data_IF_097474630519
#
_entry.id   IF_097474630519
#
_cell.length_a   1.000
_cell.length_b   1.000
_cell.length_c   1.000
_cell.angle_alpha   90.00
_cell.angle_beta   90.00
_cell.angle_gamma   90.00
#
_symmetry.space_group_name_H-M   'P 1'
#
loop_
_entity.id
_entity.type
_entity.pdbx_description
1 polymer ?
#
# COMPACT_ATOMS: atom_id res chain seq x y z
N UNK A 1 -19.89 -21.11 -27.79
CA UNK A 1 -18.97 -20.03 -26.90
C UNK A 1 -17.94 -20.05 -26.97
N UNK A 2 -17.05 -18.88 -27.40
CA UNK A 2 -15.88 -18.59 -26.99
C UNK A 2 -14.96 -18.94 -26.05
N UNK A 3 -13.96 -19.50 -25.66
CA UNK A 3 -12.92 -19.92 -25.24
C UNK A 3 -11.74 -19.57 -25.11
N UNK A 4 -11.60 -18.93 -23.88
CA UNK A 4 -10.37 -18.00 -24.12
C UNK A 4 -9.11 -18.84 -23.37
N UNK A 5 -8.14 -18.39 -23.51
CA UNK A 5 -7.00 -18.83 -22.38
C UNK A 5 -6.78 -17.99 -21.44
N UNK A 6 -6.22 -18.55 -20.07
CA UNK A 6 -5.67 -17.57 -18.86
C UNK A 6 -4.21 -17.15 -19.23
N UNK A 7 -4.20 -16.04 -19.40
CA UNK A 7 -2.87 -15.26 -19.98
C UNK A 7 -1.87 -15.35 -18.88
N UNK A 8 -2.49 -16.06 -17.48
CA UNK A 8 -1.22 -16.14 -16.97
C UNK A 8 -0.63 -17.98 -16.64
N UNK A 9 -1.78 -18.64 -16.65
CA UNK A 9 -1.58 -19.78 -16.41
C UNK A 9 -1.61 -20.94 -18.01
N UNK A 10 -2.27 -20.18 -18.86
CA UNK A 10 -2.70 -20.89 -20.27
C UNK A 10 -3.99 -21.95 -20.16
N UNK A 11 -4.65 -22.03 -18.97
CA UNK A 11 -5.29 -23.23 -18.68
C UNK A 11 -6.79 -22.91 -19.19
N UNK A 12 -7.30 -23.13 -20.14
CA UNK A 12 -8.87 -23.00 -21.11
C UNK A 12 -9.73 -22.37 -19.96
N UNK A 13 -10.48 -21.27 -20.24
CA UNK A 13 -11.21 -20.46 -19.41
C UNK A 13 -12.34 -20.60 -20.10
N UNK A 14 -13.39 -20.52 -19.58
CA UNK A 14 -15.21 -20.52 -20.12
C UNK A 14 -15.67 -18.91 -19.30
N UNK A 15 -16.84 -18.45 -20.03
CA UNK A 15 -17.23 -17.41 -19.69
C UNK A 15 -17.45 -17.39 -17.69
N UNK A 16 -18.03 -18.54 -17.12
CA UNK A 16 -18.16 -18.64 -15.93
C UNK A 16 -17.05 -18.51 -14.99
N UNK A 17 -15.76 -18.95 -15.66
CA UNK A 17 -14.54 -18.82 -15.02
C UNK A 17 -13.56 -18.13 -15.50
N UNK A 18 -13.92 -17.06 -16.24
CA UNK A 18 -13.19 -15.93 -16.50
C UNK A 18 -13.26 -14.42 -15.95
N UNK A 19 -12.26 -14.04 -15.30
CA UNK A 19 -12.15 -12.66 -15.66
C UNK A 19 -11.38 -11.92 -16.70
N UNK A 20 -12.68 -10.82 -17.33
CA UNK A 20 -11.57 -9.95 -18.08
C UNK A 20 -10.97 -8.58 -17.62
N UNK A 21 -9.87 -8.46 -18.14
CA UNK A 21 -9.05 -7.31 -17.44
C UNK A 21 -9.16 -6.25 -18.20
N UNK A 22 -8.80 -5.03 -17.70
CA UNK A 22 -8.81 -3.62 -18.62
C UNK A 22 -8.01 -3.35 -20.16
N UNK A 23 -6.96 -4.00 -20.20
CA UNK A 23 -6.60 -4.16 -21.87
C UNK A 23 -7.57 -5.28 -22.51
N UNK A 24 -8.42 -5.84 -21.69
CA UNK A 24 -8.79 -6.81 -22.94
C UNK A 24 -8.58 -8.56 -22.67
N UNK A 25 -7.91 -8.14 -21.66
CA UNK A 25 -6.64 -9.87 -21.40
C UNK A 25 -7.73 -10.88 -20.59
N UNK A 26 -7.81 -12.18 -20.44
CA UNK A 26 -8.93 -12.71 -19.37
C UNK A 26 -7.64 -13.59 -18.92
N UNK A 27 -8.00 -13.67 -17.24
CA UNK A 27 -7.53 -14.53 -16.26
C UNK A 27 -8.48 -15.47 -15.16
N UNK A 28 -8.07 -16.62 -15.16
CA UNK A 28 -9.01 -17.77 -14.79
C UNK A 28 -9.47 -16.87 -13.29
N UNK A 29 -10.72 -17.25 -12.97
CA UNK A 29 -11.09 -16.53 -11.72
C UNK A 29 -10.63 -17.89 -10.53
N UNK A 30 -11.14 -18.71 -10.80
CA UNK A 30 -10.23 -19.75 -9.72
C UNK A 30 -9.20 -20.24 -9.11
N UNK A 31 -8.03 -19.72 -9.61
CA UNK A 31 -6.83 -19.40 -9.96
C UNK A 31 -6.00 -18.49 -9.63
N UNK A 32 -5.55 -17.88 -10.58
CA UNK A 32 -5.08 -16.84 -10.96
C UNK A 32 -5.52 -15.63 -10.32
N UNK A 33 -6.71 -15.46 -10.53
CA UNK A 33 -7.66 -14.14 -9.88
C UNK A 33 -7.84 -14.28 -7.96
N UNK A 34 -7.71 -15.44 -7.61
CA UNK A 34 -7.43 -15.00 -6.02
C UNK A 34 -6.27 -15.40 -5.57
N UNK A 35 -4.89 -15.74 -6.32
CA UNK A 35 -3.91 -15.65 -6.05
C UNK A 35 -3.50 -13.73 -5.95
N UNK A 36 -4.32 -12.93 -6.22
CA UNK A 36 -4.31 -11.58 -5.88
C UNK A 36 -4.71 -11.41 -4.83
N UNK A 37 -4.84 -9.85 -4.24
CA UNK A 37 -5.68 -9.50 -3.27
C UNK A 37 -6.92 -8.92 -3.73
N UNK A 38 -7.74 -9.07 -2.71
CA UNK A 38 -8.76 -8.80 -2.87
C UNK A 38 -8.91 -7.36 -3.18
N UNK A 39 -8.08 -6.57 -2.78
CA UNK A 39 -8.24 -5.11 -2.97
C UNK A 39 -7.60 -4.77 -4.09
N UNK A 40 -7.39 -5.08 -5.06
CA UNK A 40 -6.83 -4.92 -6.35
C UNK A 40 -8.04 -5.07 -7.32
N UNK A 41 -8.67 -3.72 -7.97
CA UNK A 41 -9.64 -3.90 -8.89
C UNK A 41 -9.32 -4.43 -10.18
N UNK A 42 -9.21 -5.48 -9.87
CA UNK A 42 -9.22 -6.28 -11.38
C UNK A 42 -10.27 -5.68 -12.58
N UNK A 43 -11.07 -5.03 -12.82
CA UNK A 43 -11.87 -4.71 -13.46
C UNK A 43 -10.67 -3.52 -14.41
N UNK A 44 -10.06 -2.54 -13.42
CA UNK A 44 -9.20 -1.47 -13.89
C UNK A 44 -7.72 -2.23 -14.27
N UNK A 45 -7.43 -3.34 -13.58
CA UNK A 45 -6.16 -3.64 -14.41
C UNK A 45 -5.83 -4.03 -15.42
N UNK A 46 -4.73 -4.30 -15.41
CA UNK A 46 -4.09 -4.68 -16.77
C UNK A 46 -3.95 -6.53 -16.66
N UNK A 47 -3.38 -7.06 -17.29
CA UNK A 47 -2.38 -8.36 -17.38
C UNK A 47 -0.89 -7.93 -16.40
N UNK A 48 -0.21 -7.00 -16.91
CA UNK A 48 0.74 -6.18 -16.27
C UNK A 48 0.54 -6.63 -14.99
N UNK A 49 -0.24 -5.14 -14.81
CA UNK A 49 -0.52 -5.18 -13.15
C UNK A 49 -0.61 -6.22 -12.06
N UNK A 50 -1.49 -7.20 -13.00
CA UNK A 50 -1.88 -8.33 -12.16
C UNK A 50 -0.66 -9.30 -11.74
N UNK A 51 0.47 -9.18 -12.95
CA UNK A 51 1.13 -10.00 -13.28
C UNK A 51 2.13 -9.22 -12.01
N UNK A 52 2.89 -8.23 -12.20
CA UNK A 52 3.62 -7.44 -11.11
C UNK A 52 2.85 -7.50 -9.65
N UNK A 53 1.36 -7.54 -9.39
CA UNK A 53 0.92 -7.51 -8.12
C UNK A 53 1.57 -9.60 -7.85
N UNK A 54 1.28 -10.14 -8.17
CA UNK A 54 1.65 -11.65 -8.14
C UNK A 54 2.85 -11.93 -7.79
N UNK A 55 4.10 -11.37 -8.25
CA UNK A 55 5.48 -11.37 -7.89
C UNK A 55 6.03 -10.69 -6.67
N UNK A 56 4.90 -9.17 -6.73
CA UNK A 56 5.21 -8.43 -5.91
C UNK A 56 4.54 -9.34 -3.96
N UNK A 57 3.66 -10.25 -4.31
CA UNK A 57 3.08 -11.21 -3.25
C UNK A 57 4.20 -12.17 -2.77
N UNK A 58 4.31 -12.74 -4.24
CA UNK A 58 5.24 -13.90 -4.20
C UNK A 58 6.58 -13.29 -3.01
N UNK A 59 7.27 -12.41 -3.53
CA UNK A 59 8.96 -11.59 -2.83
C UNK A 59 8.39 -10.98 -1.40
N UNK A 60 7.23 -10.51 -1.54
CA UNK A 60 6.69 -10.07 -0.33
C UNK A 60 6.40 -11.22 0.82
N UNK A 61 5.72 -12.07 0.49
CA UNK A 61 5.51 -12.89 1.61
C UNK A 61 7.01 -13.80 2.21
N UNK A 62 7.89 -13.97 0.74
CA UNK A 62 9.39 -14.46 1.77
C UNK A 62 10.11 -13.46 2.32
N UNK A 63 9.91 -12.56 1.95
CA UNK A 63 10.67 -10.78 3.13
C UNK A 63 9.47 -10.85 4.65
N UNK A 64 8.22 -10.44 4.15
CA UNK A 64 7.66 -10.85 5.82
C UNK A 64 7.71 -11.88 6.15
N UNK A 65 8.20 -12.77 6.04
CA UNK A 65 8.29 -14.39 6.50
C UNK A 65 9.74 -14.55 7.14
N UNK A 66 10.42 -13.86 6.50
CA UNK A 66 12.07 -13.67 6.89
C UNK A 66 12.44 -12.75 8.09
N UNK A 67 11.79 -11.24 7.55
CA UNK A 67 12.54 -10.14 7.91
C UNK A 67 11.25 -9.61 8.80
N UNK A 68 10.05 -9.83 8.94
CA UNK A 68 9.08 -8.86 9.48
C UNK A 68 8.23 -9.56 10.76
N UNK A 69 7.64 -10.90 10.12
CA UNK A 69 7.11 -11.55 11.04
C UNK A 69 7.99 -12.22 12.07
N UNK A 70 9.47 -12.53 12.47
CA UNK A 70 10.48 -12.34 13.33
C UNK A 70 10.18 -11.55 14.56
N UNK A 71 10.03 -10.35 14.08
CA UNK A 71 10.19 -9.35 14.95
C UNK A 71 8.81 -9.48 16.14
N UNK A 72 7.75 -9.57 15.54
CA UNK A 72 6.90 -9.60 16.11
C UNK A 72 6.84 -10.29 17.61
N UNK A 73 8.28 -11.24 17.96
CA UNK A 73 8.28 -11.95 19.76
C UNK A 73 9.25 -11.31 19.87
N UNK A 74 9.97 -10.36 19.33
CA UNK A 74 11.23 -9.46 20.03
C UNK A 74 11.02 -8.88 21.32
N UNK A 75 11.83 -8.95 22.33
CA UNK A 75 11.65 -8.26 23.49
C UNK A 75 12.36 -6.85 23.65
N UNK A 76 13.01 -6.68 22.41
CA UNK A 76 13.78 -5.29 22.17
C UNK A 76 12.40 -4.54 21.52
N UNK A 77 12.37 -3.28 22.43
CA UNK A 77 11.34 -2.24 22.30
C UNK A 77 11.51 -1.31 21.19
N UNK A 78 12.87 -1.10 20.71
CA UNK A 78 13.48 -0.30 19.32
C UNK A 78 12.98 -1.22 18.46
N UNK A 79 12.53 -2.46 18.14
CA UNK A 79 12.42 -3.50 17.50
C UNK A 79 10.97 -3.86 17.01
N UNK A 80 9.68 -3.54 17.52
CA UNK A 80 8.57 -3.50 17.97
C UNK A 80 8.17 -3.02 16.79
N UNK A 81 7.33 -3.78 15.92
CA UNK A 81 6.15 -3.42 15.25
C UNK A 81 4.92 -3.23 15.70
N UNK A 82 4.06 -2.35 14.92
CA UNK A 82 3.15 -1.76 14.96
C UNK A 82 2.13 -2.23 13.86
N UNK A 83 1.04 -3.16 14.53
CA UNK A 83 -0.11 -3.86 13.45
C UNK A 83 -1.41 -2.89 13.79
N UNK A 84 -1.92 -2.54 12.13
CA UNK A 84 -3.02 -1.71 12.20
C UNK A 84 -3.45 -2.29 11.83
N UNK A 85 -4.91 -1.88 11.28
CA UNK A 85 -6.11 -1.95 11.09
C UNK A 85 -7.03 -3.21 11.43
N UNK A 86 -7.83 -3.60 10.60
CA UNK A 86 -8.95 -4.74 11.01
C UNK A 86 -9.16 -5.96 9.98
N UNK A 87 -9.73 -6.85 10.39
CA UNK A 87 -9.96 -7.86 9.76
C UNK A 87 -9.23 -8.76 8.64
N UNK A 88 -9.00 -9.34 7.21
CA UNK A 88 -8.44 -9.84 6.98
C UNK A 88 -6.50 -9.59 6.34
N UNK A 89 -7.10 -8.41 6.14
CA UNK A 89 -5.76 -7.24 5.85
C UNK A 89 -5.35 -6.39 6.89
N UNK A 90 -4.14 -6.33 7.14
CA UNK A 90 -3.34 -5.93 8.12
C UNK A 90 -2.22 -5.75 7.75
N UNK A 91 -1.43 -4.08 8.35
CA UNK A 91 -0.24 -3.19 7.61
C UNK A 91 0.37 -3.79 9.06
N UNK A 92 1.76 -3.83 8.58
CA UNK A 92 2.57 -4.30 9.89
C UNK A 92 3.81 -3.20 9.58
N UNK A 93 3.83 -2.32 10.37
CA UNK A 93 5.16 -1.33 10.41
C UNK A 93 6.33 -1.79 10.88
N UNK A 94 7.37 -1.77 10.23
CA UNK A 94 9.04 -2.08 11.18
C UNK A 94 9.90 -1.11 10.72
N UNK A 95 9.20 -0.48 12.14
CA UNK A 95 10.70 1.41 11.82
C UNK A 95 12.04 0.63 11.88
N UNK A 96 12.41 -0.46 12.53
CA UNK A 96 13.88 -0.67 12.64
C UNK A 96 14.32 -1.26 11.12
N UNK A 97 13.28 -1.98 10.58
CA UNK A 97 13.84 -2.46 8.96
C UNK A 97 13.53 -1.41 8.50
N UNK A 98 13.18 -0.52 8.07
CA UNK A 98 12.23 0.21 7.64
C UNK A 98 11.37 -0.03 6.33
N UNK A 99 10.54 -1.02 6.90
CA UNK A 99 10.00 -1.87 5.82
C UNK A 99 8.51 -1.71 6.59
N UNK A 100 7.63 -1.61 5.43
CA UNK A 100 5.52 -1.80 5.97
C UNK A 100 5.47 -2.98 5.60
N UNK A 101 4.85 -3.84 5.21
CA UNK A 101 3.60 -4.75 5.03
C UNK A 101 2.20 -4.56 5.04
N UNK A 102 1.48 -5.08 3.93
CA UNK A 102 0.13 -5.40 3.47
C UNK A 102 0.43 -6.86 3.67
N UNK A 103 -0.02 -7.41 4.99
CA UNK A 103 -0.27 -8.66 5.19
C UNK A 103 -1.56 -9.54 5.37
N UNK A 104 -2.09 -10.80 4.48
CA UNK A 104 -3.50 -11.19 4.37
C UNK A 104 -3.44 -12.42 5.35
N UNK A 105 -4.29 -12.22 6.05
CA UNK A 105 -3.99 -13.56 7.68
C UNK A 105 -4.72 -14.54 6.63
N UNK A 106 -4.47 -15.71 6.40
CA UNK A 106 -5.23 -17.23 5.45
C UNK A 106 -4.86 -18.43 6.78
N UNK A 107 -5.67 -19.30 6.41
CA UNK A 107 -5.76 -20.49 7.26
C UNK A 107 -6.03 -21.64 6.81
N UNK A 108 -4.93 -22.64 7.03
CA UNK A 108 -4.96 -24.30 6.02
C UNK A 108 -6.09 -24.83 6.86
N UNK A 109 -6.27 -24.92 7.86
CA UNK A 109 -7.88 -25.57 7.92
C UNK A 109 -8.38 -24.84 9.45
N UNK A 110 -9.53 -24.55 8.92
CA UNK A 110 -10.23 -23.37 9.95
C UNK A 110 -9.69 -22.47 10.25
N UNK A 111 -9.21 -22.79 11.72
CA UNK A 111 -8.82 -21.73 12.51
C UNK A 111 -7.19 -22.20 13.10
N UNK A 112 -6.62 -23.57 12.42
CA UNK A 112 -5.77 -23.97 12.35
C UNK A 112 -4.05 -23.59 11.59
N UNK A 113 -3.30 -23.70 11.61
CA UNK A 113 -2.49 -23.87 10.68
C UNK A 113 -2.10 -21.96 10.00
N UNK A 114 -2.21 -20.84 10.54
CA UNK A 114 -2.01 -19.68 10.40
C UNK A 114 -0.94 -19.67 9.77
N UNK A 115 -1.44 -18.67 8.13
CA UNK A 115 -0.05 -18.33 7.43
C UNK A 115 -0.21 -17.19 6.44
N UNK A 116 0.66 -16.03 6.22
CA UNK A 116 0.29 -15.08 5.79
C UNK A 116 1.20 -14.97 4.11
N UNK A 117 0.12 -14.21 3.82
CA UNK A 117 0.76 -13.11 2.20
C UNK A 117 0.91 -12.02 1.61
N UNK A 118 2.05 -11.53 1.49
CA UNK A 118 2.49 -9.89 1.93
C UNK A 118 2.63 -9.22 0.73
N UNK A 119 2.62 -8.16 0.99
CA UNK A 119 3.20 -7.06 0.00
C UNK A 119 3.88 -6.75 0.91
N UNK A 120 5.44 -6.16 0.33
CA UNK A 120 6.18 -5.50 1.25
C UNK A 120 6.98 -4.43 0.74
N UNK A 121 6.74 -3.02 1.00
CA UNK A 121 7.14 -1.77 0.60
C UNK A 121 8.13 -1.33 1.96
N UNK A 122 8.90 -0.20 1.26
CA UNK A 122 9.57 0.50 2.23
C UNK A 122 9.19 1.64 2.64
N UNK A 123 9.43 1.73 3.90
CA UNK A 123 8.47 2.84 5.05
C UNK A 123 8.80 4.27 4.37
N UNK A 124 9.48 4.58 3.32
CA UNK A 124 10.02 5.91 3.04
C UNK A 124 9.31 5.97 1.50
N UNK A 125 8.95 5.13 1.24
CA UNK A 125 7.44 4.98 -0.14
C UNK A 125 6.50 5.51 0.03
N UNK A 126 5.85 5.28 1.48
CA UNK A 126 4.70 5.88 1.89
C UNK A 126 4.44 6.97 1.43
N UNK A 127 3.53 7.55 0.46
CA UNK A 127 3.46 8.82 0.04
C UNK A 127 2.22 9.44 0.74
N UNK A 128 1.33 9.21 1.04
CA UNK A 128 0.09 9.37 1.33
C UNK A 128 -1.15 8.25 2.24
N UNK A 129 -1.39 8.90 3.00
CA UNK A 129 -2.45 8.22 3.81
C UNK A 129 -3.88 9.15 4.17
N UNK A 130 -4.92 8.88 3.85
CA UNK A 130 -5.87 9.33 3.86
C UNK A 130 -7.36 8.58 4.63
N UNK A 131 -8.03 9.27 4.54
CA UNK A 131 -9.30 8.25 5.64
C UNK A 131 -10.80 9.44 4.76
N UNK A 132 -11.44 8.26 4.44
CA UNK A 132 -12.34 7.77 3.23
C UNK A 132 -13.00 6.42 4.02
N UNK A 133 -14.77 6.93 3.94
CA UNK A 133 -16.04 6.49 4.39
C UNK A 133 -16.77 5.46 3.11
N UNK A 134 -16.89 4.40 2.88
CA UNK A 134 -17.77 3.75 2.26
C UNK A 134 -18.49 2.75 2.51
N UNK A 135 -20.15 2.89 1.74
CA UNK A 135 -21.37 2.26 2.19
C UNK A 135 -20.82 1.17 1.51
N UNK A 136 -20.68 0.03 2.14
CA UNK A 136 -20.46 -1.45 1.22
C UNK A 136 -21.93 -2.61 1.44
N UNK A 137 -22.43 -3.06 0.57
CA UNK A 137 -23.70 -3.59 0.65
C UNK A 137 -23.41 -5.28 1.23
N UNK A 138 -23.64 -5.98 2.22
CA UNK A 138 -23.32 -7.15 2.88
C UNK A 138 -23.70 -8.07 2.37
N UNK A 139 -23.64 -9.24 2.45
CA UNK A 139 -24.24 -10.25 1.58
C UNK A 139 -25.64 -10.87 2.11
N UNK A 140 -26.10 -10.46 3.43
CA UNK A 140 -27.18 -10.04 3.57
C UNK A 140 -28.36 -9.08 2.90
N UNK A 141 -27.75 -8.44 2.17
CA UNK A 141 -28.84 -6.77 1.68
C UNK A 141 -28.05 -5.70 2.60
N UNK A 142 -27.87 -6.05 3.54
CA UNK A 142 -27.38 -4.40 4.48
C UNK A 142 -26.44 -3.26 4.16
N UNK A 143 -26.47 -2.49 3.97
CA UNK A 143 -25.95 -1.65 3.78
C UNK A 143 -25.10 -1.01 5.25
N UNK A 144 -23.68 -1.07 5.31
CA UNK A 144 -22.67 -1.15 6.50
C UNK A 144 -21.95 -0.03 5.91
N UNK A 145 -21.52 1.13 6.70
CA UNK A 145 -20.76 1.95 6.88
C UNK A 145 -19.36 1.54 7.22
N UNK A 146 -18.37 1.60 6.18
CA UNK A 146 -17.09 0.92 6.53
C UNK A 146 -15.79 1.76 6.61
N UNK A 147 -15.01 2.26 7.15
CA UNK A 147 -14.16 3.35 7.14
C UNK A 147 -12.56 2.42 6.84
N UNK A 148 -11.81 3.52 6.03
CA UNK A 148 -10.67 3.07 5.68
C UNK A 148 -9.32 4.27 5.65
N UNK A 149 -8.85 3.50 5.81
CA UNK A 149 -7.18 4.55 5.40
C UNK A 149 -7.14 4.08 4.66
N UNK A 150 -7.09 5.10 3.27
CA UNK A 150 -6.14 4.08 2.00
C UNK A 150 -4.95 4.90 1.87
N UNK A 151 -3.69 4.32 1.98
CA UNK A 151 -2.16 4.36 2.34
C UNK A 151 -1.87 4.33 0.80
N UNK A 152 -1.05 5.31 0.03
CA UNK A 152 -0.44 4.85 -1.42
C UNK A 152 1.12 5.37 -1.27
N UNK A 153 1.52 4.41 -2.08
CA UNK A 153 3.00 4.26 -2.33
C UNK A 153 3.55 4.67 -3.33
N UNK A 154 4.98 5.38 -3.41
CA UNK A 154 5.46 5.61 -4.80
C UNK A 154 5.66 4.53 -5.28
N UNK A 155 5.86 4.73 -6.65
CA UNK A 155 6.16 3.66 -8.03
C UNK A 155 6.75 2.33 -7.67
N UNK A 156 5.21 1.94 -7.71
CA UNK A 156 6.15 -0.01 -7.17
C UNK A 156 5.06 -0.74 -7.82
N UNK A 157 5.41 -1.83 -8.47
CA UNK A 157 5.17 -2.37 -9.66
C UNK A 157 3.80 -3.59 -9.14
N UNK A 158 2.70 -3.13 -9.18
CA UNK A 158 1.67 -3.96 -8.61
C UNK A 158 0.63 -3.63 -7.92
N UNK A 159 0.63 -3.01 -6.59
CA UNK A 159 -0.86 -2.74 -5.74
C UNK A 159 -0.17 -1.34 -5.09
N UNK A 160 -0.22 -0.13 -5.72
CA UNK A 160 -0.01 1.02 -5.11
C UNK A 160 -0.91 1.57 -4.13
N UNK A 161 -2.49 1.81 -4.00
CA UNK A 161 -2.86 2.27 -3.06
C UNK A 161 -3.40 1.01 -2.60
N UNK A 162 -3.82 1.33 -1.46
CA UNK A 162 -4.33 0.03 -0.58
C UNK A 162 -5.09 0.71 0.67
N UNK A 163 -6.55 0.36 0.67
CA UNK A 163 -7.01 0.44 1.46
C UNK A 163 -6.99 -0.12 3.12
N UNK A 164 -6.65 0.40 4.15
CA UNK A 164 -7.10 -0.62 5.21
C UNK A 164 -8.06 -0.30 6.23
N UNK A 165 -9.30 -1.23 6.36
CA UNK A 165 -10.12 -1.01 7.16
C UNK A 165 -9.53 -0.62 8.64
N UNK A 166 -10.57 0.35 8.97
CA UNK A 166 -10.07 1.51 10.19
C UNK A 166 -11.54 1.07 11.11
N UNK A 167 -11.22 1.04 12.50
CA UNK A 167 -12.74 1.39 13.26
C UNK A 167 -13.15 2.81 13.89
N UNK A 168 -13.74 3.44 13.03
CA UNK A 168 -14.61 4.41 13.42
C UNK A 168 -13.45 5.92 13.83
N UNK A 169 -13.60 6.69 14.74
CA UNK A 169 -12.79 8.07 14.56
C UNK A 169 -12.20 7.37 15.36
N UNK A 170 -11.39 6.77 16.20
CA UNK A 170 -11.09 6.16 17.15
C UNK A 170 -9.86 5.64 15.78
N UNK A 171 -10.08 4.49 15.26
CA UNK A 171 -9.21 4.17 14.32
C UNK A 171 -8.28 4.90 13.30
N UNK A 172 -9.37 5.99 13.23
CA UNK A 172 -8.37 7.05 12.59
C UNK A 172 -7.49 7.99 12.97
N UNK A 173 -7.53 8.16 14.17
CA UNK A 173 -6.79 8.55 14.93
C UNK A 173 -5.95 8.05 15.59
N UNK A 174 -5.50 6.70 15.51
CA UNK A 174 -4.56 5.80 16.04
C UNK A 174 -3.82 5.88 14.80
N UNK A 175 -4.02 5.70 13.43
CA UNK A 175 -3.51 5.17 12.40
C UNK A 175 -2.59 6.87 11.84
N UNK A 176 -3.52 8.19 12.26
CA UNK A 176 -3.46 8.76 11.91
C UNK A 176 -2.09 9.66 12.55
N UNK A 177 -2.10 9.23 14.36
CA UNK A 177 -1.61 9.16 15.43
C UNK A 177 0.17 8.72 15.04
N UNK A 178 0.30 7.74 14.84
CA UNK A 178 0.78 6.57 14.46
C UNK A 178 2.19 7.13 13.57
N UNK A 179 1.41 7.63 12.58
CA UNK A 179 2.30 7.63 10.99
C UNK A 179 2.39 9.08 11.65
N UNK A 180 1.64 10.30 11.86
CA UNK A 180 2.14 11.67 12.06
C UNK A 180 3.72 11.52 13.23
N UNK A 181 3.49 10.87 14.17
CA UNK A 181 4.53 10.52 15.30
C UNK A 181 6.14 10.07 14.40
N UNK A 182 5.81 9.05 13.24
CA UNK A 182 6.52 7.86 13.05
C UNK A 182 7.64 9.61 12.15
N UNK A 183 6.99 10.05 11.16
CA UNK A 183 7.06 10.99 10.45
C UNK A 183 7.65 12.23 10.91
N UNK A 184 7.53 12.32 12.37
CA UNK A 184 7.87 13.77 12.64
C UNK A 184 6.86 15.13 12.56
N UNK A 185 5.96 14.60 12.30
CA UNK A 185 4.89 15.32 11.82
C UNK A 185 4.39 16.12 13.11
N UNK A 186 4.72 17.13 13.61
CA UNK A 186 4.49 17.52 14.89
C UNK A 186 2.88 18.19 14.82
N UNK A 187 1.87 17.70 15.38
CA UNK A 187 0.52 18.56 15.13
C UNK A 187 1.03 18.90 16.20
N UNK A 188 0.85 20.05 16.25
CA UNK A 188 0.48 21.40 17.48
C UNK A 188 -1.18 21.30 17.48
N UNK A 189 -1.68 20.44 18.54
CA UNK A 189 -2.80 21.08 19.23
C UNK A 189 -3.46 22.28 19.03
N UNK A 190 -4.61 22.72 17.80
CA UNK A 190 -4.80 23.46 17.47
C UNK A 190 -4.70 24.14 15.85
N UNK A 191 -4.29 23.09 15.10
CA UNK A 191 -3.82 23.61 13.69
C UNK A 191 -4.35 23.15 12.62
N UNK A 192 -5.35 22.35 12.64
CA UNK A 192 -6.27 21.61 11.31
C UNK A 192 -6.36 22.86 10.51
N UNK A 193 -6.44 24.17 10.83
CA UNK A 193 -6.33 25.35 9.63
C UNK A 193 -5.06 26.03 9.31
N UNK A 194 -4.00 25.50 10.50
CA UNK A 194 -2.66 25.57 9.44
C UNK A 194 -2.18 23.97 8.68
N UNK A 195 -2.70 23.19 9.03
CA UNK A 195 -2.30 22.19 8.00
C UNK A 195 -2.63 22.05 7.05
N UNK A 196 -4.08 22.43 6.95
CA UNK A 196 -5.11 22.78 5.50
C UNK A 196 -4.41 23.62 4.84
N UNK A 197 -4.26 25.01 5.01
CA UNK A 197 -3.23 25.96 4.82
C UNK A 197 -2.09 25.62 4.08
N UNK A 198 -1.07 24.55 4.93
CA UNK A 198 -0.07 24.20 4.48
C UNK A 198 0.08 22.64 3.32
N UNK A 199 -0.85 22.54 3.15
CA UNK A 199 -1.43 21.17 2.86
C UNK A 199 -1.79 22.09 1.34
N UNK A 200 -2.25 23.07 1.22
CA UNK A 200 -2.79 24.73 0.05
C UNK A 200 -1.57 24.87 -0.87
N UNK A 201 -0.49 25.62 0.19
CA UNK A 201 0.24 26.01 -0.08
C UNK A 201 1.61 25.66 -0.63
N UNK A 202 1.65 24.00 -0.68
CA UNK A 202 2.40 23.32 -0.93
C UNK A 202 1.75 22.43 -2.04
N UNK A 203 0.02 22.52 -2.46
CA UNK A 203 -0.53 22.10 -3.58
C UNK A 203 -0.05 23.10 -4.84
N UNK A 204 -0.16 24.39 -4.23
CA UNK A 204 0.60 25.35 -4.96
C UNK A 204 1.66 25.48 -5.36
N UNK A 205 2.46 25.02 -4.38
CA UNK A 205 4.40 24.90 -5.25
C UNK A 205 3.95 23.83 -5.87
N UNK A 206 3.73 22.68 -5.52
CA UNK A 206 3.43 21.34 -6.85
C UNK A 206 3.02 21.88 -7.95
N UNK A 207 2.17 22.70 -7.93
CA UNK A 207 1.21 23.22 -9.01
C UNK A 207 1.77 24.58 -9.78
N UNK A 208 2.80 25.39 -9.18
CA UNK A 208 4.53 26.13 -10.02
C UNK A 208 5.10 25.48 -10.25
N UNK A 209 5.16 24.34 -10.15
CA UNK A 209 6.32 23.34 -10.26
C UNK A 209 6.53 22.72 -11.42
N UNK A 210 4.75 21.97 -11.70
CA UNK A 210 4.68 21.26 -13.09
C UNK A 210 4.07 22.82 -14.20
N UNK A 211 4.15 23.91 -13.84
CA UNK A 211 3.63 24.81 -14.81
C UNK A 211 5.41 25.52 -14.91
N UNK A 212 5.99 25.45 -14.13
CA UNK A 212 7.69 25.77 -14.52
C UNK A 212 7.92 25.10 -15.49
N UNK A 213 7.91 23.77 -15.12
CA UNK A 213 8.29 22.45 -16.14
C UNK A 213 7.66 22.27 -17.73
N UNK A 214 6.40 22.43 -17.64
CA UNK A 214 5.23 22.61 -18.87
C UNK A 214 5.67 23.67 -19.55
N UNK A 215 5.95 25.18 -18.96
CA UNK A 215 6.53 26.18 -19.60
C UNK A 215 8.24 25.99 -20.29
N UNK A 216 9.10 25.24 -20.08
CA UNK A 216 9.99 25.15 -20.28
C UNK A 216 11.65 25.96 -19.18
N UNK A 217 10.60 26.72 -18.17
CA UNK A 217 11.51 27.87 -17.31
C UNK A 217 11.98 27.38 -16.01
N UNK A 218 12.30 25.70 -16.23
CA UNK A 218 12.13 24.72 -14.84
C UNK A 218 13.48 23.66 -16.06
N UNK A 219 14.57 23.33 -15.54
CA UNK A 219 15.28 22.13 -16.20
C UNK A 219 14.47 21.11 -15.26
N UNK A 220 14.93 19.92 -16.23
CA UNK A 220 14.52 18.39 -15.46
C UNK A 220 14.80 18.28 -14.07
N UNK A 221 16.19 18.80 -13.69
CA UNK A 221 17.35 18.72 -12.57
C UNK A 221 16.32 19.17 -11.43
N UNK A 222 16.20 20.55 -11.61
CA UNK A 222 15.24 21.65 -11.17
C UNK A 222 14.63 21.03 -10.65
N UNK A 223 13.04 20.24 -11.59
CA UNK A 223 12.06 20.20 -11.14
C UNK A 223 12.27 18.88 -10.11
N UNK A 224 13.40 17.93 -10.65
CA UNK A 224 13.09 16.75 -9.42
C UNK A 224 13.63 17.17 -7.81
N UNK A 225 14.56 17.99 -8.12
CA UNK A 225 15.20 18.64 -6.51
C UNK A 225 13.99 19.57 -5.66
N UNK A 226 12.78 20.03 -7.01
CA UNK A 226 11.72 21.11 -6.08
C UNK A 226 11.12 19.88 -5.91
N UNK A 227 10.67 18.69 -6.31
CA UNK A 227 9.90 17.37 -5.91
C UNK A 227 10.18 17.26 -4.77
N UNK A 228 11.64 16.42 -4.96
CA UNK A 228 12.47 16.18 -3.81
C UNK A 228 12.03 17.28 -2.20
N UNK A 229 12.40 18.57 -2.45
CA UNK A 229 12.15 19.74 -1.31
C UNK A 229 10.64 19.76 -0.75
N UNK A 230 9.73 19.46 -1.78
CA UNK A 230 8.01 19.71 -1.14
C UNK A 230 8.15 18.17 -0.73
N UNK A 231 8.51 16.87 -1.22
CA UNK A 231 8.41 15.55 -0.57
C UNK A 231 9.35 15.51 0.63
N UNK A 232 10.30 16.37 0.95
CA UNK A 232 10.72 16.51 2.36
C UNK A 232 10.11 17.06 3.28
N UNK A 233 9.51 18.33 2.94
CA UNK A 233 8.70 19.28 3.95
C UNK A 233 7.37 18.62 4.01
N UNK A 234 6.60 17.14 3.12
CA UNK A 234 5.78 16.89 4.03
C UNK A 234 5.77 15.48 4.97
N UNK A 235 7.30 14.87 4.48
CA UNK A 235 7.55 13.45 5.01
C UNK A 235 8.74 13.69 6.15
N UNK A 236 8.99 14.40 6.35
CA UNK A 236 10.62 14.62 6.77
C UNK A 236 11.68 13.65 6.26
N UNK A 237 13.02 13.92 7.12
CA UNK A 237 13.97 12.80 6.57
C UNK A 237 13.64 11.50 6.08
N UNK A 238 13.61 11.02 5.30
CA UNK A 238 13.61 9.57 5.43
C UNK A 238 14.88 8.55 4.82
N UNK A 239 15.94 9.40 4.91
CA UNK A 239 17.26 8.94 4.46
C UNK A 239 17.73 7.47 5.55
N UNK A 240 17.09 7.82 6.46
CA UNK A 240 17.89 6.64 7.63
C UNK A 240 16.67 5.24 7.24
N UNK A 241 15.37 5.66 7.10
CA UNK A 241 14.52 4.51 6.40
C UNK A 241 14.68 3.64 5.34
N UNK A 242 14.95 4.42 4.31
CA UNK A 242 15.34 3.98 3.30
C UNK A 242 16.63 3.42 3.09
N UNK A 243 18.03 3.79 4.14
CA UNK A 243 19.27 3.23 4.53
C UNK A 243 19.19 1.50 5.11
N UNK A 244 18.10 1.68 6.28
CA UNK A 244 17.37 0.65 6.49
C UNK A 244 16.69 -0.23 5.77
N UNK A 245 15.79 -0.16 4.94
CA UNK A 245 15.24 -0.98 3.87
C UNK A 245 15.85 -1.61 3.05
N UNK A 246 17.05 -0.99 2.49
CA UNK A 246 18.03 -1.25 1.27
C UNK A 246 19.12 -2.61 2.35
N UNK A 247 19.01 -1.98 3.40
CA UNK A 247 19.66 -3.05 4.38
C UNK A 247 19.28 -4.51 4.37
N UNK A 248 18.08 -4.09 4.38
CA UNK A 248 16.71 -5.66 4.68
C UNK A 248 16.66 -6.31 3.09
N UNK A 249 16.21 -5.51 2.42
CA UNK A 249 15.53 -6.11 0.95
C UNK A 249 17.36 -6.35 0.11
N UNK A 250 18.48 -6.08 0.46
CA UNK A 250 20.16 -6.56 -0.02
C UNK A 250 20.09 -7.94 -0.65
N UNK A 251 19.53 -8.88 0.47
CA UNK A 251 19.15 -10.42 0.03
C UNK A 251 18.35 -11.05 -1.14
N UNK A 252 17.73 -10.15 -1.45
CA UNK A 252 16.46 -10.15 -2.21
C UNK A 252 16.47 -9.41 -3.35
N UNK A 253 17.42 -8.85 -3.58
CA UNK A 253 17.35 -7.70 -4.89
C UNK A 253 18.47 -8.94 -5.94
N UNK A 254 18.24 -10.23 -6.09
CA UNK A 254 19.13 -10.86 -6.82
C UNK A 254 18.30 -11.49 -8.26
#
# INVERSE_FOLDING_TARGET
MAKHNCAICGAEIGLLSEQKLADGNYICRKVCSKKTFKVLNKVEATLGDVTAHLEQIEKGTQIFNEVILPLKKTKNKDEKIKILGLGSYLVWVSPSTGLVALAETNYKFFIFGKYYRACVYRLADLVKYDFEDKIVTGSDGKMDKKEYCVMSFKETNGLHTFPLEVSGKKGYQEVAKYFDTLFGIQKTLGNSFKNAKRQLDAIKGAASIVKGAASGTMDEQQAAEAVGAVDAYFMGDRTEWIKKADAALAPYNK
#
